data_IF_508604446096
#
_entry.id   IF_508604446096
#
_cell.length_a   1.000
_cell.length_b   1.000
_cell.length_c   1.000
_cell.angle_alpha   90.00
_cell.angle_beta   90.00
_cell.angle_gamma   90.00
#
_symmetry.space_group_name_H-M   'P 1'
#
loop_
_entity.id
_entity.type
_entity.pdbx_description
1 polymer ?
#
# COMPACT_ATOMS: atom_id res chain seq x y z
N UNK A 1 -31.91 17.68 -43.75
CA UNK A 1 -31.23 16.61 -42.86
C UNK A 1 -31.81 16.49 -41.69
N UNK A 2 -30.81 17.86 -40.89
CA UNK A 2 -31.42 18.18 -39.46
C UNK A 2 -32.88 17.81 -38.96
N UNK A 3 -33.45 18.38 -39.87
CA UNK A 3 -35.15 18.52 -39.47
C UNK A 3 -35.07 17.56 -39.70
N UNK A 4 -35.24 16.48 -40.11
CA UNK A 4 -35.60 15.07 -40.17
C UNK A 4 -35.10 14.51 -38.79
N UNK A 5 -33.69 14.58 -38.20
CA UNK A 5 -33.09 13.92 -37.07
C UNK A 5 -33.73 14.62 -36.03
N UNK A 6 -34.23 15.88 -35.61
CA UNK A 6 -34.67 16.51 -34.56
C UNK A 6 -36.06 15.64 -34.79
N UNK A 7 -37.27 15.58 -35.70
CA UNK A 7 -38.25 15.11 -35.88
C UNK A 7 -38.40 13.55 -35.64
N UNK A 8 -37.30 12.92 -35.55
CA UNK A 8 -36.65 11.29 -35.25
C UNK A 8 -36.32 11.33 -33.67
N UNK A 9 -36.05 12.63 -32.72
CA UNK A 9 -35.86 12.67 -31.91
C UNK A 9 -36.84 12.93 -30.96
N UNK A 10 -37.73 13.71 -31.37
CA UNK A 10 -39.03 14.17 -30.53
C UNK A 10 -39.98 13.16 -30.88
N UNK A 11 -39.86 12.73 -31.95
CA UNK A 11 -41.24 11.11 -31.92
C UNK A 11 -40.67 10.29 -31.19
N UNK A 12 -39.20 9.22 -31.48
CA UNK A 12 -38.93 8.36 -30.66
C UNK A 12 -37.95 8.64 -29.66
N UNK A 13 -38.83 9.17 -28.86
CA UNK A 13 -38.11 9.33 -27.10
C UNK A 13 -37.12 8.43 -26.92
N UNK A 14 -36.32 8.36 -26.52
CA UNK A 14 -35.40 7.57 -26.12
C UNK A 14 -35.54 6.74 -24.96
N UNK A 15 -36.98 5.58 -24.69
CA UNK A 15 -37.59 5.38 -23.58
C UNK A 15 -36.57 4.10 -22.78
N UNK A 16 -35.19 3.99 -22.95
CA UNK A 16 -34.76 2.97 -22.07
C UNK A 16 -34.64 3.57 -20.81
N UNK A 17 -35.04 4.77 -20.45
CA UNK A 17 -35.12 4.87 -18.89
C UNK A 17 -36.48 6.02 -18.91
N UNK A 18 -37.05 5.74 -17.88
CA UNK A 18 -37.63 6.82 -16.90
C UNK A 18 -36.99 8.05 -16.33
N UNK A 19 -37.20 9.23 -16.86
CA UNK A 19 -36.42 10.32 -15.85
C UNK A 19 -37.00 10.66 -14.76
N UNK A 20 -38.43 10.06 -14.23
CA UNK A 20 -38.38 10.27 -13.04
C UNK A 20 -37.91 9.26 -12.25
N UNK A 21 -37.19 8.20 -12.48
CA UNK A 21 -36.67 6.98 -11.96
C UNK A 21 -35.63 7.30 -11.58
N UNK A 22 -34.70 8.38 -12.69
CA UNK A 22 -33.41 8.53 -12.77
C UNK A 22 -33.50 10.02 -11.31
N UNK A 23 -34.14 10.58 -11.95
CA UNK A 23 -34.29 12.28 -10.97
C UNK A 23 -34.54 11.86 -9.55
N UNK A 24 -35.87 10.76 -9.49
CA UNK A 24 -35.86 10.37 -7.67
C UNK A 24 -35.09 8.66 -7.31
N UNK A 25 -34.32 8.54 -7.92
CA UNK A 25 -33.41 7.28 -7.82
C UNK A 25 -32.76 7.61 -6.47
N UNK A 26 -32.75 6.86 -5.21
CA UNK A 26 -31.57 6.77 -4.10
C UNK A 26 -30.59 7.14 -4.95
N UNK A 27 -30.16 7.95 -4.45
CA UNK A 27 -27.99 7.56 -5.22
C UNK A 27 -27.53 6.15 -5.26
N UNK A 28 -27.59 5.48 -5.98
CA UNK A 28 -26.78 4.73 -5.95
C UNK A 28 -25.68 4.35 -4.98
N UNK A 29 -26.22 3.40 -3.77
CA UNK A 29 -25.03 3.08 -2.25
C UNK A 29 -24.20 2.57 -2.83
N UNK A 30 -22.61 2.51 -3.35
CA UNK A 30 -21.36 1.71 -4.01
C UNK A 30 -21.26 1.06 -2.57
N UNK A 31 -21.49 -0.08 -2.72
CA UNK A 31 -20.82 -0.95 -0.94
C UNK A 31 -19.25 -0.35 -1.32
N UNK A 32 -18.64 -0.64 -2.48
CA UNK A 32 -17.47 -0.76 -2.45
C UNK A 32 -17.13 0.84 -2.97
N UNK A 33 -16.13 1.77 -2.06
CA UNK A 33 -16.10 2.71 -2.74
C UNK A 33 -14.38 2.88 -3.76
N UNK A 34 -14.65 3.68 -4.10
CA UNK A 34 -13.26 3.21 -5.64
C UNK A 34 -12.15 3.87 -4.59
N UNK A 35 -10.96 3.20 -5.32
CA UNK A 35 -9.58 3.40 -4.48
C UNK A 35 -8.73 4.41 -4.44
N UNK A 36 -9.12 5.68 -4.56
CA UNK A 36 -8.44 6.81 -5.25
C UNK A 36 -7.40 7.03 -4.34
N UNK A 37 -7.03 6.64 -3.46
CA UNK A 37 -5.36 7.24 -2.46
C UNK A 37 -5.14 5.79 -2.14
N UNK A 38 -4.92 4.75 -2.75
CA UNK A 38 -4.56 3.06 -2.44
C UNK A 38 -5.33 2.53 -2.10
N UNK A 39 -4.66 0.86 -1.52
CA UNK A 39 -5.88 0.43 -1.08
C UNK A 39 -6.69 0.56 0.22
N UNK A 40 -8.00 -0.47 0.10
CA UNK A 40 -9.00 -0.23 1.23
C UNK A 40 -8.51 -1.02 2.03
N UNK A 41 -8.21 -1.32 3.14
CA UNK A 41 -8.18 -2.58 4.58
C UNK A 41 -9.86 -2.20 4.99
N UNK A 42 -10.52 -3.35 4.90
CA UNK A 42 -11.91 -3.06 5.76
C UNK A 42 -11.33 -4.17 7.00
N UNK A 43 -11.82 -3.76 7.89
CA UNK A 43 -12.03 -4.46 9.13
C UNK A 43 -13.59 -4.49 10.35
N UNK A 44 -13.87 -5.18 11.25
CA UNK A 44 -14.72 -5.26 11.94
C UNK A 44 -14.26 -4.97 13.68
N UNK A 45 -15.05 -4.21 13.92
CA UNK A 45 -14.57 -4.22 15.89
C UNK A 45 -15.50 -5.22 16.40
N UNK A 46 -15.07 -5.99 17.08
CA UNK A 46 -16.12 -6.62 18.43
C UNK A 46 -15.91 -6.73 19.60
N UNK A 47 -16.92 -6.40 20.63
CA UNK A 47 -16.19 -6.09 21.88
C UNK A 47 -16.12 -7.77 22.35
N UNK A 48 -15.39 -8.81 22.83
CA UNK A 48 -14.50 -10.07 22.83
C UNK A 48 -15.63 -10.55 24.00
N UNK A 49 -15.96 -9.72 25.10
CA UNK A 49 -17.00 -10.62 26.28
C UNK A 49 -18.23 -10.69 25.20
N UNK A 50 -19.01 -9.66 24.88
CA UNK A 50 -20.67 -10.16 24.06
C UNK A 50 -20.15 -10.47 23.09
N UNK A 51 -19.27 -10.17 22.22
CA UNK A 51 -18.90 -10.46 20.79
C UNK A 51 -20.36 -10.04 19.70
N UNK A 52 -20.46 -8.70 19.99
CA UNK A 52 -21.25 -7.69 19.65
C UNK A 52 -20.48 -6.86 18.80
N UNK A 53 -20.73 -6.36 17.86
CA UNK A 53 -20.46 -5.28 17.35
C UNK A 53 -20.24 -3.69 18.17
N UNK A 54 -18.61 -3.24 18.31
CA UNK A 54 -18.35 -2.15 18.83
C UNK A 54 -18.46 -0.73 18.03
N UNK A 55 -19.58 0.33 18.41
CA UNK A 55 -19.93 1.77 17.55
C UNK A 55 -18.68 2.64 18.45
N UNK A 56 -18.01 3.55 17.32
CA UNK A 56 -17.54 4.86 17.83
C UNK A 56 -15.61 4.02 18.89
N UNK A 57 -15.53 3.42 18.35
CA UNK A 57 -13.98 2.91 18.41
C UNK A 57 -12.81 2.94 17.79
N UNK A 58 -11.65 3.89 18.49
CA UNK A 58 -10.69 3.78 17.47
C UNK A 58 -9.77 2.77 17.34
N UNK A 59 -9.25 2.19 15.79
CA UNK A 59 -8.62 1.19 15.71
C UNK A 59 -7.26 1.80 14.81
N UNK A 60 -6.48 1.16 14.86
CA UNK A 60 -4.79 1.32 14.29
C UNK A 60 -4.55 0.46 13.34
N UNK A 61 -4.23 0.25 12.02
CA UNK A 61 -2.98 -0.68 11.45
C UNK A 61 -2.03 -0.06 11.23
N UNK A 62 -0.98 -0.52 11.92
CA UNK A 62 0.41 -0.10 11.93
C UNK A 62 1.37 -0.88 11.25
N UNK A 63 2.17 -0.36 10.02
CA UNK A 63 2.92 -1.11 9.22
C UNK A 63 4.90 -0.87 9.67
N UNK A 64 4.99 -1.47 10.56
CA UNK A 64 6.52 -1.44 10.93
C UNK A 64 7.50 -1.18 10.34
N UNK A 65 8.50 -0.98 10.36
CA UNK A 65 9.66 -0.87 9.32
C UNK A 65 10.52 0.30 9.51
N UNK A 66 11.59 0.42 8.68
CA UNK A 66 12.28 1.45 8.41
C UNK A 66 11.67 2.78 7.71
N UNK A 67 10.46 2.60 6.87
CA UNK A 67 9.36 3.72 6.84
C UNK A 67 8.17 3.23 7.65
N UNK A 68 7.98 3.77 8.55
CA UNK A 68 6.74 3.83 9.73
C UNK A 68 5.40 4.13 8.71
N UNK A 69 4.58 3.16 8.70
CA UNK A 69 2.81 3.40 8.26
C UNK A 69 2.21 3.51 9.48
N UNK A 70 1.24 3.97 10.02
CA UNK A 70 0.05 4.02 11.05
C UNK A 70 -0.73 4.61 9.88
N UNK A 71 -2.43 4.04 10.11
CA UNK A 71 -3.75 4.13 9.65
C UNK A 71 -4.08 4.08 10.80
N UNK A 72 -5.36 5.31 10.67
CA UNK A 72 -6.69 4.94 11.71
C UNK A 72 -7.90 5.13 11.34
N UNK A 73 -8.94 4.70 12.01
CA UNK A 73 -10.53 4.65 11.58
C UNK A 73 -11.36 4.61 12.83
N UNK A 74 -12.03 5.01 12.74
CA UNK A 74 -13.24 5.37 14.35
C UNK A 74 -14.30 3.91 13.55
N UNK A 75 -14.85 3.12 14.39
CA UNK A 75 -15.86 2.46 13.96
C UNK A 75 -17.27 2.75 13.63
N UNK A 76 -18.06 2.67 13.09
CA UNK A 76 -19.51 2.65 12.54
C UNK A 76 -20.19 2.23 13.67
N UNK A 77 -21.45 2.41 13.83
CA UNK A 77 -22.80 1.96 14.62
C UNK A 77 -22.61 0.29 14.62
N UNK A 78 -22.08 -0.12 13.37
CA UNK A 78 -22.07 -1.57 12.82
C UNK A 78 -20.74 -2.12 13.27
N UNK A 79 -19.71 -1.63 13.63
CA UNK A 79 -18.40 -1.84 14.26
C UNK A 79 -17.68 -2.23 13.12
N UNK A 80 -17.47 -1.76 11.93
CA UNK A 80 -17.03 -1.86 10.21
C UNK A 80 -15.73 -0.22 10.54
N UNK A 81 -15.21 -0.69 10.15
CA UNK A 81 -13.79 0.33 10.12
C UNK A 81 -13.17 0.49 8.74
N UNK A 82 -12.82 1.23 8.41
CA UNK A 82 -12.11 1.40 7.16
C UNK A 82 -10.89 2.22 6.85
N UNK A 83 -9.71 1.38 6.88
CA UNK A 83 -8.13 2.50 6.46
C UNK A 83 -8.01 2.45 5.24
N UNK A 84 -7.94 3.54 5.02
CA UNK A 84 -7.64 3.97 3.56
C UNK A 84 -6.00 3.93 3.83
N UNK A 85 -5.41 3.45 3.13
CA UNK A 85 -3.55 2.81 3.09
C UNK A 85 -2.96 4.08 2.11
N UNK A 86 -2.21 4.54 2.15
CA UNK A 86 -1.72 5.14 0.96
C UNK A 86 0.30 4.87 0.81
N UNK A 87 0.27 4.72 -0.06
CA UNK A 87 1.39 4.24 -0.84
C UNK A 87 1.35 2.81 0.19
N UNK A 88 0.81 1.68 0.15
CA UNK A 88 0.93 0.35 0.49
C UNK A 88 1.11 -0.45 -0.10
N UNK A 89 2.58 -0.73 -0.51
CA UNK A 89 2.95 -1.71 -1.42
C UNK A 89 3.52 -3.26 -1.00
N UNK A 90 3.21 -4.38 -2.12
CA UNK A 90 3.48 -6.13 -1.53
C UNK A 90 3.24 -5.99 -0.05
N UNK A 91 3.82 -7.55 0.13
CA UNK A 91 3.84 -7.47 1.30
C UNK A 91 4.50 -7.30 2.51
N UNK A 92 3.82 -6.90 3.82
CA UNK A 92 4.21 -6.68 4.79
C UNK A 92 3.58 -7.32 6.09
N UNK A 93 4.06 -6.82 6.91
CA UNK A 93 3.70 -7.56 8.21
C UNK A 93 2.66 -6.23 8.82
N UNK A 94 1.72 -6.53 9.54
CA UNK A 94 0.87 -5.21 9.70
C UNK A 94 0.23 -5.31 10.92
N UNK A 95 0.22 -4.74 12.42
CA UNK A 95 0.03 -4.92 13.36
C UNK A 95 -1.73 -3.97 13.79
N UNK A 96 -2.75 -4.64 13.55
CA UNK A 96 -3.83 -4.14 14.11
C UNK A 96 -4.48 -3.86 15.75
N UNK A 97 -4.69 -3.02 16.01
CA UNK A 97 -5.06 -2.77 17.75
C UNK A 97 -6.19 -1.72 17.86
N UNK A 98 -7.04 -2.03 18.78
CA UNK A 98 -7.64 -1.09 19.53
C UNK A 98 -7.13 0.52 20.55
N UNK A 99 -7.69 1.49 20.28
CA UNK A 99 -7.17 2.51 21.01
C UNK A 99 -7.56 1.89 22.93
N UNK A 100 -6.70 2.12 23.44
CA UNK A 100 -6.73 1.48 25.01
C UNK A 100 -7.20 2.25 25.59
N UNK A 101 -8.57 2.95 25.55
CA UNK A 101 -8.92 4.14 26.55
C UNK A 101 -9.52 2.83 27.54
N UNK A 102 -9.04 2.45 28.37
CA UNK A 102 -9.75 1.68 29.50
C UNK A 102 -9.83 0.24 29.27
N UNK A 103 -10.67 -0.48 28.55
CA UNK A 103 -11.35 -1.45 27.75
C UNK A 103 -10.54 -2.03 26.85
N UNK A 104 -9.86 -3.11 27.68
CA UNK A 104 -8.73 -4.13 26.46
C UNK A 104 -9.84 -5.18 25.65
N UNK A 105 -11.09 -4.85 25.90
CA UNK A 105 -12.02 -6.08 25.73
C UNK A 105 -12.19 -6.10 23.87
N UNK A 106 -11.66 -4.62 23.00
CA UNK A 106 -12.40 -5.08 21.77
C UNK A 106 -11.31 -5.75 20.92
N UNK A 107 -12.14 -6.59 20.01
CA UNK A 107 -11.01 -7.29 19.09
C UNK A 107 -11.27 -7.05 17.70
N UNK A 108 -9.90 -6.80 16.57
CA UNK A 108 -9.91 -6.06 15.39
C UNK A 108 -10.17 -7.40 14.57
N UNK A 109 -10.54 -7.38 13.52
CA UNK A 109 -10.79 -8.38 12.20
C UNK A 109 -10.61 -7.76 11.37
N UNK A 110 -9.17 -8.15 10.58
CA UNK A 110 -9.49 -7.65 9.14
C UNK A 110 -10.20 -8.80 8.02
N UNK A 111 -11.15 -7.75 7.14
CA UNK A 111 -12.61 -8.28 6.16
C UNK A 111 -11.43 -8.98 5.09
N UNK A 112 -11.97 -9.94 4.65
CA UNK A 112 -11.91 -10.00 2.79
C UNK A 112 -11.73 -8.91 2.21
N UNK A 113 -11.17 -8.39 0.82
CA UNK A 113 -11.85 -7.37 0.23
C UNK A 113 -12.49 -8.00 -1.11
N UNK A 114 -12.38 -9.28 -0.99
CA UNK A 114 -12.66 -10.18 -2.62
C UNK A 114 -14.34 -10.68 -2.29
N UNK A 115 -15.22 -10.00 -3.61
CA UNK A 115 -16.78 -10.59 -3.42
C UNK A 115 -16.33 -12.35 -2.83
N UNK A 116 -17.25 -12.91 -2.37
CA UNK A 116 -17.71 -13.78 -2.22
C UNK A 116 -19.15 -14.25 -2.88
N UNK A 117 -19.49 -13.17 -3.68
CA UNK A 117 -20.74 -13.85 -4.99
C UNK A 117 -19.70 -14.27 -6.13
N UNK A 118 -19.90 -15.19 -6.79
CA UNK A 118 -19.59 -16.21 -7.65
C UNK A 118 -20.67 -15.45 -8.70
N UNK A 119 -20.28 -15.67 -10.10
CA UNK A 119 -20.72 -15.24 -11.53
C UNK A 119 -22.00 -16.67 -11.75
N UNK A 120 -23.17 -15.91 -11.83
CA UNK A 120 -24.32 -17.41 -12.49
C UNK A 120 -24.12 -17.69 -13.56
N UNK A 121 -23.30 -16.58 -14.71
CA UNK A 121 -22.77 -16.83 -15.75
C UNK A 121 -21.76 -18.37 -16.02
N UNK A 122 -22.20 -19.25 -17.10
CA UNK A 122 -20.84 -20.20 -17.34
C UNK A 122 -20.30 -19.85 -18.36
N UNK A 123 -18.99 -19.93 -18.02
CA UNK A 123 -18.00 -19.44 -19.21
C UNK A 123 -17.36 -21.01 -20.28
N UNK A 124 -17.54 -20.39 -21.63
CA UNK A 124 -17.34 -21.54 -22.38
C UNK A 124 -15.78 -22.31 -22.04
N UNK A 125 -15.85 -23.65 -21.71
CA UNK A 125 -14.87 -24.54 -21.52
C UNK A 125 -13.81 -24.24 -22.40
N UNK A 126 -12.42 -24.37 -22.42
CA UNK A 126 -11.41 -23.85 -22.47
C UNK A 126 -11.25 -25.29 -23.44
N UNK A 127 -11.28 -25.26 -24.91
CA UNK A 127 -11.02 -26.30 -25.75
C UNK A 127 -9.66 -26.12 -26.46
N UNK A 128 -8.99 -27.21 -26.32
CA UNK A 128 -7.71 -27.00 -27.22
C UNK A 128 -7.72 -28.03 -28.37
N UNK A 129 -7.36 -27.32 -29.47
CA UNK A 129 -6.95 -28.20 -30.77
C UNK A 129 -6.07 -28.96 -30.88
N UNK A 130 -6.16 -30.02 -31.10
CA UNK A 130 -4.68 -30.98 -30.88
C UNK A 130 -3.21 -30.08 -31.87
N UNK A 131 -3.76 -29.20 -33.06
CA UNK A 131 -3.09 -28.38 -33.88
C UNK A 131 -2.29 -27.65 -33.04
N UNK A 132 -2.39 -27.21 -31.95
CA UNK A 132 -1.71 -26.26 -30.76
C UNK A 132 -0.69 -26.74 -29.57
N UNK A 133 -0.85 -28.40 -29.92
CA UNK A 133 0.59 -29.51 -29.03
C UNK A 133 1.35 -28.84 -28.89
N UNK A 134 2.22 -28.78 -29.84
CA UNK A 134 3.58 -28.23 -30.36
C UNK A 134 4.14 -27.38 -29.89
N UNK A 135 3.24 -26.17 -30.41
CA UNK A 135 3.14 -24.74 -30.48
C UNK A 135 3.48 -24.49 -28.84
N UNK A 136 2.54 -25.22 -27.74
CA UNK A 136 2.07 -25.14 -26.70
C UNK A 136 2.71 -25.85 -25.63
N UNK A 137 3.89 -26.58 -26.11
CA UNK A 137 5.40 -27.74 -25.93
C UNK A 137 6.08 -26.41 -26.12
N UNK A 138 6.54 -25.93 -27.29
CA UNK A 138 7.44 -24.82 -27.56
C UNK A 138 7.61 -23.69 -26.60
N UNK A 139 6.21 -23.10 -26.27
CA UNK A 139 6.04 -22.08 -25.19
C UNK A 139 6.18 -22.61 -23.83
N UNK A 140 5.83 -23.70 -23.45
CA UNK A 140 6.15 -24.18 -21.74
C UNK A 140 7.86 -24.39 -21.68
N UNK A 141 8.71 -25.07 -23.04
CA UNK A 141 10.39 -24.86 -22.85
C UNK A 141 10.43 -23.52 -22.79
N UNK A 142 10.02 -22.77 -24.02
CA UNK A 142 10.42 -21.53 -23.48
C UNK A 142 10.63 -20.66 -22.28
N UNK A 143 9.20 -20.98 -21.47
CA UNK A 143 9.10 -20.44 -19.96
C UNK A 143 10.00 -21.28 -19.28
N UNK A 144 10.36 -22.11 -19.28
CA UNK A 144 11.32 -23.14 -18.68
C UNK A 144 12.73 -22.44 -18.72
N UNK A 145 13.29 -22.57 -20.05
CA UNK A 145 14.39 -21.86 -20.06
C UNK A 145 14.45 -20.57 -19.59
N UNK A 146 13.59 -19.57 -19.62
CA UNK A 146 13.59 -18.26 -19.32
C UNK A 146 13.64 -18.09 -17.78
N UNK A 147 13.00 -18.84 -16.87
CA UNK A 147 12.75 -18.71 -15.86
C UNK A 147 14.01 -19.50 -15.32
N UNK A 148 14.88 -19.85 -15.65
CA UNK A 148 16.06 -20.89 -15.53
C UNK A 148 17.45 -19.88 -15.28
N UNK A 149 17.19 -19.40 -16.23
CA UNK A 149 18.28 -18.78 -17.17
C UNK A 149 18.65 -17.00 -16.60
N UNK A 150 17.43 -16.80 -16.66
CA UNK A 150 16.14 -15.34 -16.53
C UNK A 150 15.51 -14.83 -15.51
N UNK A 151 15.17 -15.81 -14.53
CA UNK A 151 14.03 -15.89 -13.65
C UNK A 151 14.60 -14.85 -12.66
N UNK A 152 15.59 -14.13 -12.31
CA UNK A 152 15.90 -13.50 -10.96
C UNK A 152 15.86 -11.86 -11.96
N UNK A 153 16.24 -11.87 -13.00
CA UNK A 153 15.90 -10.64 -13.89
C UNK A 153 14.27 -10.26 -13.91
N UNK A 154 13.84 -11.03 -14.42
CA UNK A 154 12.20 -11.12 -14.56
C UNK A 154 11.63 -11.24 -13.09
N UNK A 155 12.27 -11.18 -12.30
CA UNK A 155 11.51 -10.95 -11.18
C UNK A 155 11.57 -9.36 -10.46
N UNK A 156 12.08 -9.00 -10.87
CA UNK A 156 12.33 -7.63 -10.45
C UNK A 156 11.08 -6.90 -10.50
N UNK A 157 11.08 -6.14 -9.20
CA UNK A 157 9.74 -5.80 -8.52
C UNK A 157 10.28 -3.97 -7.76
N UNK A 158 9.88 -3.39 -8.05
CA UNK A 158 9.82 -1.91 -7.12
C UNK A 158 8.70 -1.39 -7.44
N UNK A 159 8.68 -1.05 -5.95
CA UNK A 159 7.50 0.26 -5.13
C UNK A 159 7.87 1.16 -6.31
N UNK A 160 6.73 1.74 -6.91
CA UNK A 160 6.53 2.89 -7.39
C UNK A 160 7.93 4.19 -6.18
N UNK A 161 8.03 4.94 -7.31
CA UNK A 161 9.13 5.58 -6.37
C UNK A 161 8.24 6.76 -5.24
N UNK A 162 8.28 6.13 -4.28
CA UNK A 162 7.69 7.03 -2.89
C UNK A 162 8.80 7.74 -1.94
N UNK A 163 8.01 8.53 -1.26
CA UNK A 163 8.81 9.26 -0.04
C UNK A 163 8.85 7.99 0.98
N UNK A 164 10.37 8.53 1.53
CA UNK A 164 10.75 7.48 2.20
C UNK A 164 10.21 7.82 4.17
N UNK A 165 9.89 9.08 4.03
CA UNK A 165 9.06 9.88 5.32
C UNK A 165 8.60 8.54 5.64
N UNK A 166 8.09 8.43 7.12
CA UNK A 166 6.99 8.08 7.91
C UNK A 166 5.89 8.70 8.18
N UNK A 167 4.72 8.21 8.24
CA UNK A 167 3.59 8.91 8.25
C UNK A 167 3.66 10.39 8.63
N UNK A 168 4.11 10.50 10.12
CA UNK A 168 4.65 12.00 10.63
C UNK A 168 5.09 12.76 9.69
N UNK A 169 6.07 12.41 8.44
CA UNK A 169 7.17 13.05 8.03
C UNK A 169 8.55 13.40 8.59
N UNK A 170 9.23 14.23 8.40
CA UNK A 170 10.50 14.94 8.98
C UNK A 170 10.27 14.86 10.63
N UNK A 171 10.45 14.41 11.52
CA UNK A 171 10.66 14.62 13.30
C UNK A 171 11.40 16.15 13.05
N UNK A 172 10.65 16.85 14.14
CA UNK A 172 11.35 18.05 14.39
C UNK A 172 12.61 17.71 15.31
N UNK A 173 12.70 16.99 15.94
CA UNK A 173 13.74 16.46 16.66
C UNK A 173 14.19 15.38 16.58
N UNK A 174 15.37 14.53 16.24
CA UNK A 174 15.80 13.43 16.36
C UNK A 174 17.31 13.28 17.44
N UNK A 175 17.35 11.71 18.24
CA UNK A 175 18.13 11.67 19.53
C UNK A 175 18.82 10.52 18.73
N UNK A 176 19.78 10.47 18.34
CA UNK A 176 20.69 8.88 17.74
C UNK A 176 21.31 8.53 19.49
N UNK A 177 20.59 7.73 20.00
CA UNK A 177 21.01 7.60 21.27
C UNK A 177 22.67 7.04 21.39
N UNK A 178 23.05 6.50 20.76
CA UNK A 178 24.47 6.26 20.43
C UNK A 178 25.54 7.33 20.56
N UNK A 179 24.86 8.54 20.50
CA UNK A 179 25.53 9.71 20.16
C UNK A 179 25.95 10.09 21.54
N UNK A 180 25.39 9.98 22.52
CA UNK A 180 25.50 10.53 24.22
C UNK A 180 25.81 9.18 25.30
N UNK A 181 26.18 9.25 26.72
CA UNK A 181 26.31 8.64 27.43
C UNK A 181 25.42 8.00 27.72
N UNK A 182 25.40 6.50 27.81
CA UNK A 182 24.16 5.44 28.12
C UNK A 182 23.39 5.79 29.61
N UNK A 183 22.47 6.26 29.59
CA UNK A 183 21.76 5.97 31.13
C UNK A 183 21.08 4.27 31.31
N UNK A 184 20.98 3.76 32.16
CA UNK A 184 20.28 2.21 32.98
C UNK A 184 19.24 2.53 32.85
N UNK A 185 18.56 3.57 32.97
CA UNK A 185 16.83 4.01 32.42
C UNK A 185 16.58 4.66 31.67
N UNK A 186 15.16 4.48 31.26
CA UNK A 186 14.13 4.96 30.37
C UNK A 186 14.03 6.64 31.04
N UNK A 187 13.88 6.69 32.07
CA UNK A 187 13.40 8.20 32.93
C UNK A 187 14.42 8.75 32.64
N UNK A 188 15.83 8.31 33.24
CA UNK A 188 17.03 9.23 33.08
C UNK A 188 17.47 9.24 31.32
N UNK A 189 16.95 8.86 30.78
CA UNK A 189 17.18 9.52 29.18
C UNK A 189 16.32 10.44 28.73
N UNK A 190 15.09 10.21 29.31
CA UNK A 190 13.66 11.25 28.57
C UNK A 190 14.04 12.28 29.35
N UNK A 191 14.60 12.32 30.74
CA UNK A 191 15.01 13.32 31.64
C UNK A 191 16.23 14.13 31.33
N UNK A 192 17.19 13.75 31.05
CA UNK A 192 18.77 14.59 30.59
C UNK A 192 18.83 14.79 29.28
N UNK A 193 18.23 13.98 28.48
CA UNK A 193 18.85 14.16 27.04
C UNK A 193 17.41 14.45 25.98
N UNK A 194 16.20 14.03 26.57
CA UNK A 194 14.99 14.33 25.52
C UNK A 194 14.18 15.44 26.21
N UNK A 195 14.67 16.50 25.80
CA UNK A 195 14.44 18.14 26.34
C UNK A 195 12.42 18.45 26.14
N UNK A 196 12.49 17.91 24.38
CA UNK A 196 10.72 18.14 24.70
C UNK A 196 10.03 16.70 24.93
N UNK A 197 10.17 16.09 26.06
CA UNK A 197 9.45 15.27 26.25
C UNK A 197 9.57 15.30 27.68
N UNK A 198 8.34 15.86 28.76
CA UNK A 198 8.64 15.69 30.13
C UNK A 198 7.90 14.61 30.36
N UNK A 199 8.48 13.86 31.51
CA UNK A 199 8.40 12.61 32.33
C UNK A 199 7.40 12.77 33.36
N UNK A 200 6.22 13.13 33.48
CA UNK A 200 5.77 13.50 34.66
C UNK A 200 4.88 12.12 35.66
N UNK A 201 4.92 12.28 36.34
CA UNK A 201 5.02 10.81 37.72
C UNK A 201 3.62 11.35 38.61
N UNK A 202 2.88 10.38 38.29
CA UNK A 202 1.22 10.60 39.21
C UNK A 202 1.04 9.12 40.37
N UNK A 203 1.91 9.32 41.31
CA UNK A 203 1.97 8.18 42.36
C UNK A 203 2.44 7.16 41.80
N UNK A 204 2.07 5.79 41.09
CA UNK A 204 3.20 4.53 40.40
C UNK A 204 2.63 4.77 38.89
N UNK A 205 1.88 5.20 38.61
CA UNK A 205 2.12 5.50 36.69
C UNK A 205 2.81 6.92 36.52
N UNK A 206 3.20 6.56 35.12
CA UNK A 206 4.25 7.63 34.09
C UNK A 206 3.51 7.90 33.54
N UNK A 207 3.14 9.55 32.96
CA UNK A 207 2.79 10.17 31.81
C UNK A 207 3.54 10.82 31.28
N UNK A 208 3.91 10.72 29.67
CA UNK A 208 4.98 11.38 28.79
C UNK A 208 3.65 13.05 28.60
N UNK A 209 4.82 14.10 28.22
CA UNK A 209 4.09 15.26 28.24
C UNK A 209 4.95 15.77 27.08
N UNK A 210 4.92 15.93 25.69
CA UNK A 210 5.01 16.89 24.85
C UNK A 210 5.10 18.26 24.59
N UNK A 211 6.41 19.05 24.60
CA UNK A 211 6.69 20.37 24.47
C UNK A 211 6.00 21.08 22.55
N UNK A 212 5.07 22.05 22.68
CA UNK A 212 5.47 22.54 20.88
C UNK A 212 6.25 23.55 20.98
N UNK A 213 6.57 23.99 19.84
CA UNK A 213 7.46 24.68 18.33
C UNK A 213 7.48 25.78 19.77
N UNK A 214 6.98 26.41 20.60
CA UNK A 214 7.29 27.64 21.18
C UNK A 214 7.28 27.28 23.10
N UNK A 215 7.71 26.03 22.94
CA UNK A 215 8.55 25.39 24.31
C UNK A 215 7.21 25.30 25.04
N UNK A 216 5.96 25.35 24.84
CA UNK A 216 4.77 25.03 25.82
C UNK A 216 4.33 23.61 26.02
N UNK A 217 3.91 23.62 27.35
CA UNK A 217 3.54 22.16 27.01
C UNK A 217 1.61 21.73 26.59
N UNK A 218 1.68 20.49 26.16
CA UNK A 218 0.66 20.32 25.13
C UNK A 218 -0.13 19.69 26.66
N UNK A 219 -1.62 19.58 26.49
CA UNK A 219 -2.51 19.50 28.10
C UNK A 219 -2.57 17.99 28.06
N UNK A 220 -2.93 17.09 26.87
CA UNK A 220 -3.08 16.03 26.70
C UNK A 220 -1.76 14.97 26.33
N UNK A 221 -2.41 13.55 26.19
CA UNK A 221 -1.10 12.82 25.92
C UNK A 221 -0.66 12.86 24.83
N UNK A 222 0.80 12.55 24.27
CA UNK A 222 1.70 12.48 22.85
C UNK A 222 1.07 10.89 22.05
N UNK A 223 0.63 10.92 21.30
CA UNK A 223 1.72 8.94 20.44
C UNK A 223 2.35 9.09 20.85
N UNK A 224 2.32 7.64 21.41
CA UNK A 224 3.81 7.41 21.53
C UNK A 224 4.02 6.07 20.78
N UNK A 225 4.89 5.80 20.23
CA UNK A 225 5.01 5.00 19.09
C UNK A 225 6.19 4.55 19.42
N UNK A 226 6.28 3.17 19.45
CA UNK A 226 7.78 1.98 19.26
C UNK A 226 7.53 1.18 18.57
N UNK A 227 8.80 1.47 17.65
CA UNK A 227 8.65 1.04 16.35
C UNK A 227 7.56 1.20 15.20
N UNK A 228 7.04 1.96 15.40
CA UNK A 228 5.89 2.97 14.63
C UNK A 228 4.75 2.09 15.02
N UNK A 229 4.40 1.49 16.25
CA UNK A 229 3.12 0.64 16.53
C UNK A 229 2.76 1.53 17.84
N UNK A 230 1.19 2.22 17.97
CA UNK A 230 0.87 2.65 19.22
C UNK A 230 1.36 2.48 20.55
N UNK A 231 1.90 2.57 20.96
CA UNK A 231 1.47 1.87 22.98
C UNK A 231 1.41 3.25 23.91
N UNK A 232 0.13 2.59 24.02
CA UNK A 232 -1.15 4.17 24.86
C UNK A 232 -0.62 3.18 26.80
N UNK A 233 0.57 2.75 27.46
CA UNK A 233 0.91 2.54 28.49
C UNK A 233 2.39 3.52 28.67
N UNK A 234 2.24 4.24 29.07
CA UNK A 234 3.72 4.87 29.24
C UNK A 234 4.47 3.85 30.19
N UNK A 235 4.09 3.71 31.19
CA UNK A 235 4.59 2.42 32.42
C UNK A 235 5.68 1.54 31.54
N UNK A 236 5.27 0.86 30.38
CA UNK A 236 6.03 0.11 29.80
C UNK A 236 6.86 1.06 28.80
N UNK A 237 6.61 2.16 28.22
CA UNK A 237 8.18 3.33 27.52
C UNK A 237 9.03 3.12 28.97
N UNK A 238 8.56 3.74 30.39
CA UNK A 238 9.48 4.04 31.43
C UNK A 238 10.37 2.69 31.91
N UNK A 239 9.98 1.69 31.67
CA UNK A 239 10.39 -0.05 32.11
C UNK A 239 11.35 -0.18 31.15
N UNK A 240 11.17 -0.20 30.04
CA UNK A 240 12.37 -0.16 28.66
C UNK A 240 13.71 -0.27 28.97
N UNK A 241 13.95 -0.99 28.78
CA UNK A 241 15.72 -1.15 29.16
C UNK A 241 16.22 0.10 27.40
N UNK A 242 16.81 1.49 27.92
CA UNK A 242 17.11 2.31 26.85
C UNK A 242 18.73 1.70 25.86
N UNK A 243 19.30 1.17 26.51
CA UNK A 243 20.00 0.20 25.64
C UNK A 243 19.69 0.17 24.44
N UNK A 244 18.38 -0.82 24.62
CA UNK A 244 17.70 -1.75 23.37
C UNK A 244 17.06 -0.60 21.96
N UNK A 245 16.89 0.86 22.76
CA UNK A 245 17.00 1.69 21.92
C UNK A 245 18.26 2.69 20.81
N UNK A 246 17.51 2.43 19.54
CA UNK A 246 18.56 3.01 18.57
C UNK A 246 18.42 4.69 18.71
N UNK A 247 17.00 4.85 18.59
CA UNK A 247 16.71 5.99 18.64
C UNK A 247 15.38 6.80 18.83
N UNK A 248 15.12 8.05 19.48
CA UNK A 248 13.49 8.81 19.49
C UNK A 248 13.72 9.81 18.60
N UNK A 249 12.67 9.92 18.10
CA UNK A 249 12.04 11.20 17.38
C UNK A 249 10.55 11.59 18.22
N UNK A 250 11.18 13.10 17.78
CA UNK A 250 9.79 13.96 18.69
C UNK A 250 9.38 15.03 17.31
N UNK A 251 7.84 14.84 17.37
CA UNK A 251 7.43 15.09 16.71
C UNK A 251 6.63 17.13 17.61
N UNK A 252 6.50 17.99 17.62
CA UNK A 252 6.27 19.17 18.67
C UNK A 252 5.49 20.06 18.01
N UNK A 253 4.21 19.31 17.26
CA UNK A 253 3.18 19.98 16.72
C UNK A 253 2.02 19.19 16.89
N UNK A 254 0.72 20.10 16.78
CA UNK A 254 -0.58 19.09 16.46
C UNK A 254 -0.65 18.19 15.56
N UNK A 255 -1.17 16.69 15.53
CA UNK A 255 -0.69 16.16 14.05
C UNK A 255 -1.93 15.69 13.75
N UNK A 256 -2.86 15.87 12.84
CA UNK A 256 -4.32 15.55 12.47
C UNK A 256 -4.03 14.41 11.91
N UNK A 257 -4.84 13.24 12.39
CA UNK A 257 -4.70 11.96 11.25
C UNK A 257 -5.98 11.39 11.53
N UNK A 258 -6.65 11.48 10.27
CA UNK A 258 -7.70 10.54 10.32
C UNK A 258 -8.97 10.79 11.13
N UNK A 259 -9.29 10.13 11.80
CA UNK A 259 -10.65 10.40 13.09
C UNK A 259 -9.74 11.08 14.75
N UNK A 260 -8.41 10.95 14.62
CA UNK A 260 -7.46 11.05 15.93
C UNK A 260 -6.82 12.48 15.45
N UNK A 261 -6.88 13.14 16.83
CA UNK A 261 -5.40 14.58 16.73
C UNK A 261 -4.40 14.03 17.84
N UNK A 262 -3.57 14.21 17.60
CA UNK A 262 -1.89 14.04 18.27
C UNK A 262 -1.45 15.36 19.02
N UNK A 263 -1.50 15.22 20.41
CA UNK A 263 -0.24 16.52 20.75
C UNK A 263 0.87 16.01 20.46
N UNK A 264 1.61 15.71 19.82
CA UNK A 264 3.00 15.88 19.55
C UNK A 264 3.22 14.12 19.15
N UNK A 265 4.36 13.31 18.80
CA UNK A 265 4.41 12.48 18.55
C UNK A 265 6.00 11.89 19.20
N UNK A 266 5.80 11.02 20.01
CA UNK A 266 7.00 10.05 20.27
C UNK A 266 7.55 8.94 19.96
N UNK A 267 8.59 8.79 18.60
CA UNK A 267 8.46 7.56 18.72
C UNK A 267 9.94 6.99 18.86
N UNK A 268 10.08 5.78 19.10
CA UNK A 268 11.06 5.23 20.04
C UNK A 268 11.50 3.62 19.07
N UNK A 269 12.84 3.91 18.58
CA UNK A 269 12.90 2.81 17.45
C UNK A 269 14.20 2.49 18.14
N UNK A 270 13.92 0.86 18.02
CA UNK A 270 14.83 0.02 18.86
C UNK A 270 15.93 -0.37 17.68
N UNK A 271 16.96 -1.50 18.15
CA UNK A 271 17.95 -2.24 17.04
C UNK A 271 17.26 -3.34 16.68
N UNK A 272 16.16 -3.83 17.45
CA UNK A 272 15.49 -5.46 17.23
C UNK A 272 14.02 -4.87 17.82
N UNK A 273 12.70 -5.86 16.77
CA UNK A 273 11.96 -5.73 17.37
C UNK A 273 11.60 -6.58 19.05
N UNK A 274 10.58 -5.72 19.70
CA UNK A 274 10.16 -6.47 21.13
C UNK A 274 8.93 -6.64 20.78
N UNK A 275 8.42 -7.90 21.00
CA UNK A 275 7.08 -8.14 20.55
C UNK A 275 6.36 -7.77 22.15
N UNK A 276 7.16 -7.99 23.36
CA UNK A 276 6.52 -7.74 24.55
C UNK A 276 6.20 -6.59 25.43
N UNK A 277 6.09 -5.27 23.34
CA UNK A 277 5.45 -4.09 23.68
C UNK A 277 4.34 -4.40 23.67
N UNK A 278 4.02 -4.97 22.66
CA UNK A 278 2.81 -5.04 22.30
C UNK A 278 1.64 -6.07 23.18
N UNK A 279 1.86 -6.72 23.82
CA UNK A 279 1.07 -7.69 24.94
C UNK A 279 -0.45 -7.11 25.16
N UNK A 280 -0.45 -6.08 25.33
CA UNK A 280 -1.75 -5.61 26.34
C UNK A 280 -2.81 -5.57 25.74
N UNK A 281 -2.68 -5.39 23.97
CA UNK A 281 -4.26 -5.16 23.42
C UNK A 281 -4.40 -6.18 22.96
N UNK A 282 -4.13 -7.87 23.27
CA UNK A 282 -4.15 -8.56 22.24
C UNK A 282 -3.66 -8.36 20.68
N UNK A 283 -3.10 -7.81 20.26
CA UNK A 283 -3.35 -6.78 18.73
C UNK A 283 -3.16 -8.28 17.70
N UNK A 284 -3.58 -8.07 16.79
CA UNK A 284 -3.77 -8.85 15.69
C UNK A 284 -2.73 -8.76 14.80
N UNK A 285 -1.20 -9.54 14.84
CA UNK A 285 0.12 -9.66 13.77
C UNK A 285 -0.75 -10.15 12.31
N UNK A 286 -0.30 -9.81 11.39
CA UNK A 286 -0.28 -10.90 9.95
C UNK A 286 0.20 -10.31 8.65
N UNK A 287 1.00 -10.67 8.40
CA UNK A 287 1.06 -11.30 6.85
C UNK A 287 0.12 -10.02 6.31
N UNK A 288 -0.24 -9.26 5.45
CA UNK A 288 -0.94 -8.58 4.53
C UNK A 288 0.06 -8.27 2.66
N UNK A 289 -1.11 -8.18 1.96
CA UNK A 289 -0.31 -7.54 0.38
C UNK A 289 -1.02 -6.63 -0.08
N UNK A 290 -0.29 -5.53 -0.18
CA UNK A 290 -0.76 -4.58 -0.29
C UNK A 290 -0.97 -4.14 -1.69
N UNK A 291 -0.82 -3.00 -2.13
CA UNK A 291 -0.59 -2.71 -4.15
C UNK A 291 0.30 -3.63 -4.35
N UNK A 292 0.26 -3.80 -5.87
CA UNK A 292 0.93 -4.94 -6.28
C UNK A 292 2.10 -3.77 -6.47
N UNK A 293 3.57 -4.11 -6.59
CA UNK A 293 4.78 -3.52 -6.83
C UNK A 293 4.48 -3.28 -8.56
N UNK A 294 5.43 -2.15 -9.33
CA UNK A 294 5.83 -1.97 -10.48
C UNK A 294 6.05 -3.02 -10.84
N UNK A 295 6.24 -3.92 -12.08
CA UNK A 295 6.79 -5.10 -12.52
C UNK A 295 7.56 -4.15 -14.03
N UNK A 296 8.41 -4.21 -13.79
CA UNK A 296 9.32 -3.59 -15.25
C UNK A 296 9.26 -4.67 -16.26
N UNK A 297 9.40 -4.13 -17.85
CA UNK A 297 9.35 -5.49 -18.26
C UNK A 297 10.60 -5.70 -18.78
N UNK A 298 11.72 -6.96 -18.07
CA UNK A 298 13.06 -6.74 -18.27
C UNK A 298 13.41 -7.34 -20.10
N UNK A 299 14.13 -6.48 -20.90
CA UNK A 299 14.41 -7.11 -21.96
C UNK A 299 16.46 -6.99 -21.80
N UNK A 300 16.67 -8.07 -21.84
CA UNK A 300 18.27 -8.25 -22.02
C UNK A 300 18.68 -7.20 -23.40
N UNK A 301 20.04 -7.07 -23.17
CA UNK A 301 20.66 -5.79 -23.44
C UNK A 301 22.28 -6.91 -24.54
N UNK A 302 22.42 -6.64 -25.70
CA UNK A 302 23.25 -6.91 -26.25
C UNK A 302 24.05 -6.10 -27.10
N UNK A 303 24.84 -4.98 -26.42
CA UNK A 303 25.52 -4.20 -26.85
C UNK A 303 27.05 -4.38 -26.96
N UNK A 304 27.74 -5.35 -26.16
CA UNK A 304 28.69 -5.34 -26.14
C UNK A 304 29.40 -6.78 -26.29
N UNK A 305 30.38 -6.77 -26.83
CA UNK A 305 30.77 -8.34 -27.43
C UNK A 305 30.82 -10.12 -26.65
N UNK A 306 30.61 -9.31 -25.32
CA UNK A 306 30.94 -9.98 -24.15
C UNK A 306 29.35 -10.70 -24.08
N UNK A 307 28.41 -9.56 -24.28
CA UNK A 307 27.03 -10.19 -23.82
C UNK A 307 26.63 -11.22 -25.25
N UNK A 308 26.76 -10.37 -26.43
CA UNK A 308 26.38 -10.90 -27.70
C UNK A 308 27.49 -12.27 -28.06
N UNK A 309 28.45 -12.73 -27.07
CA UNK A 309 28.80 -14.32 -27.24
C UNK A 309 28.46 -14.73 -26.28
N UNK A 310 27.66 -14.22 -25.38
CA UNK A 310 26.98 -15.30 -23.97
C UNK A 310 25.98 -16.38 -24.91
N UNK A 311 26.47 -17.78 -24.13
CA UNK A 311 25.93 -18.47 -24.73
C UNK A 311 24.55 -19.13 -23.68
N UNK A 312 23.88 -18.31 -23.23
CA UNK A 312 22.81 -18.32 -22.31
C UNK A 312 21.55 -18.23 -23.39
N UNK A 313 20.92 -19.42 -23.59
CA UNK A 313 18.96 -19.02 -24.43
C UNK A 313 18.15 -17.93 -23.84
N UNK A 314 18.01 -16.97 -24.95
CA UNK A 314 17.09 -16.32 -24.85
C UNK A 314 15.55 -16.89 -25.58
N UNK A 315 14.98 -17.09 -24.91
CA UNK A 315 13.47 -18.35 -25.79
C UNK A 315 12.51 -17.08 -25.63
N UNK A 316 12.49 -16.08 -25.16
CA UNK A 316 11.67 -15.01 -24.98
C UNK A 316 10.38 -14.92 -26.06
N UNK A 317 9.40 -14.67 -25.56
CA UNK A 317 8.19 -14.59 -26.75
C UNK A 317 7.70 -13.14 -27.23
N UNK A 318 7.75 -12.37 -25.78
CA UNK A 318 7.38 -11.10 -25.75
C UNK A 318 8.65 -10.66 -25.55
N UNK A 319 9.44 -9.94 -27.18
CA UNK A 319 10.54 -9.23 -26.81
C UNK A 319 10.70 -7.59 -26.26
N UNK A 320 9.21 -6.67 -26.21
CA UNK A 320 9.48 -5.62 -25.90
C UNK A 320 8.10 -5.60 -25.50
N UNK A 321 7.60 -4.68 -24.57
CA UNK A 321 6.66 -4.56 -23.99
C UNK A 321 6.48 -2.73 -23.51
N UNK A 322 6.31 -1.93 -23.62
CA UNK A 322 6.10 -0.67 -23.09
C UNK A 322 5.06 0.35 -22.90
N UNK A 323 4.38 0.06 -21.89
CA UNK A 323 2.87 1.09 -21.65
C UNK A 323 2.83 2.73 -22.13
N UNK A 324 3.73 2.95 -22.05
CA UNK A 324 4.12 4.53 -22.04
C UNK A 324 5.19 4.96 -22.67
N UNK A 325 4.75 4.98 -24.01
CA UNK A 325 5.27 5.49 -25.36
C UNK A 325 4.69 7.26 -25.46
N UNK A 326 5.68 8.12 -25.58
CA UNK A 326 5.32 9.26 -25.86
C UNK A 326 5.60 9.46 -27.14
N UNK A 327 5.03 10.25 -28.00
CA UNK A 327 5.53 10.96 -29.30
C UNK A 327 5.99 12.41 -29.16
N UNK A 328 7.21 12.86 -29.68
CA UNK A 328 7.56 14.29 -30.07
C UNK A 328 6.25 14.89 -30.70
N UNK A 329 6.60 16.48 -30.38
CA UNK A 329 5.33 16.94 -31.06
C UNK A 329 5.09 17.01 -32.89
N UNK A 330 5.90 15.84 -33.46
CA UNK A 330 5.50 16.10 -34.90
C UNK A 330 4.90 14.67 -35.05
N UNK A 331 4.04 13.72 -33.41
CA UNK A 331 3.78 12.36 -33.49
C UNK A 331 4.89 11.43 -33.97
N UNK A 332 6.35 11.78 -33.92
CA UNK A 332 7.22 10.57 -34.01
C UNK A 332 7.39 10.13 -32.80
N UNK A 333 8.40 8.89 -32.46
CA UNK A 333 8.53 8.02 -31.45
C UNK A 333 9.69 7.00 -32.20
N UNK A 334 10.59 6.83 -31.34
CA UNK A 334 12.05 5.80 -31.93
C UNK A 334 11.48 4.80 -31.24
N UNK A 335 11.66 2.73 -31.56
CA UNK A 335 11.66 2.31 -30.36
C UNK A 335 12.57 1.18 -30.84
N UNK A 336 13.40 0.73 -30.06
CA UNK A 336 14.43 0.07 -30.33
C UNK A 336 14.49 -1.40 -29.26
N UNK A 337 14.37 -1.89 -30.03
CA UNK A 337 14.62 -3.65 -28.83
C UNK A 337 15.44 -4.45 -29.43
N UNK A 338 15.62 -5.73 -28.76
CA UNK A 338 16.71 -6.93 -29.41
C UNK A 338 15.27 -8.13 -29.36
N UNK A 339 15.83 -9.04 -30.69
CA UNK A 339 15.14 -10.14 -30.97
C UNK A 339 15.61 -11.45 -30.14
N UNK A 340 14.96 -12.48 -30.19
CA UNK A 340 15.62 -13.63 -29.18
C UNK A 340 15.76 -14.45 -30.17
N UNK A 341 16.63 -16.06 -29.35
CA UNK A 341 16.74 -16.97 -30.36
C UNK A 341 15.32 -17.81 -31.13
N UNK A 342 14.43 -18.04 -30.76
CA UNK A 342 13.58 -18.31 -31.29
C UNK A 342 12.51 -17.33 -32.55
N UNK A 343 13.20 -18.18 -33.43
CA UNK A 343 12.87 -17.65 -35.01
C UNK A 343 11.74 -18.03 -35.29
N UNK A 344 10.85 -17.14 -36.00
CA UNK A 344 9.61 -16.90 -36.44
C UNK A 344 9.09 -16.06 -36.49
N UNK A 345 7.68 -15.59 -37.12
CA UNK A 345 6.84 -14.57 -37.69
C UNK A 345 6.35 -13.90 -35.69
N UNK A 346 6.55 -13.04 -35.82
CA UNK A 346 6.14 -11.70 -35.16
C UNK A 346 5.32 -10.75 -34.94
N UNK A 347 4.85 -10.39 -34.41
CA UNK A 347 3.88 -9.23 -34.49
C UNK A 347 4.04 -8.17 -33.56
N UNK A 348 4.20 -6.93 -33.88
CA UNK A 348 4.00 -5.49 -33.30
C UNK A 348 2.87 -5.73 -33.37
N UNK A 349 2.30 -4.42 -31.64
CA UNK A 349 1.22 -3.93 -31.47
C UNK A 349 1.38 -2.53 -30.98
N UNK A 350 0.67 -1.78 -31.84
CA UNK A 350 0.81 -0.12 -30.98
C UNK A 350 -0.54 -0.05 -30.93
N UNK A 351 -0.68 0.13 -29.38
CA UNK A 351 -2.10 0.95 -29.76
C UNK A 351 -1.95 2.31 -28.58
N UNK A 352 -2.78 2.87 -28.64
CA UNK A 352 -2.45 4.43 -28.14
C UNK A 352 -3.87 5.24 -28.08
N UNK A 353 -3.88 6.35 -26.98
CA UNK A 353 -4.39 7.49 -27.22
C UNK A 353 -4.23 8.88 -27.61
N UNK A 354 -4.90 10.18 -28.32
CA UNK A 354 -4.29 11.16 -28.56
C UNK A 354 -5.11 12.03 -27.04
N UNK A 355 -4.90 13.21 -27.31
CA UNK A 355 -5.11 14.37 -26.25
C UNK A 355 -6.52 14.38 -25.93
N UNK A 356 -7.18 14.19 -26.91
CA UNK A 356 -8.83 14.40 -27.36
C UNK A 356 -9.81 12.83 -26.88
N UNK A 357 -8.43 12.18 -26.20
CA UNK A 357 -9.22 10.57 -26.10
C UNK A 357 -10.12 9.88 -27.66
N UNK A 358 -8.83 10.10 -28.41
CA UNK A 358 -9.33 9.15 -29.88
C UNK A 358 -8.01 8.35 -29.74
N UNK A 359 -8.89 7.08 -29.87
CA UNK A 359 -8.13 5.80 -29.34
C UNK A 359 -7.27 5.40 -31.39
N UNK A 360 -5.73 4.86 -31.40
CA UNK A 360 -5.87 4.15 -32.71
C UNK A 360 -4.94 2.56 -32.17
N UNK A 361 -5.08 2.09 -33.01
CA UNK A 361 -4.17 0.73 -33.26
C UNK A 361 -3.72 0.64 -34.63
N UNK A 362 -2.61 0.10 -34.18
CA UNK A 362 -1.25 -0.39 -35.84
C UNK A 362 -0.75 -1.82 -35.46
N UNK A 363 -0.80 -2.90 -36.53
CA UNK A 363 0.31 -4.01 -36.26
C UNK A 363 1.00 -4.01 -37.37
N UNK A 364 2.01 -4.54 -37.26
CA UNK A 364 3.18 -4.80 -38.04
C UNK A 364 3.76 -5.45 -37.65
N UNK A 365 4.23 -6.99 -38.50
CA UNK A 365 4.32 -8.29 -38.86
C UNK A 365 6.08 -8.48 -39.36
N UNK A 366 6.91 -9.16 -38.52
CA UNK A 366 8.10 -9.17 -39.02
C UNK A 366 8.49 -10.56 -39.02
N UNK A 367 10.07 -11.32 -39.35
CA UNK A 367 10.49 -12.39 -39.40
C UNK A 367 11.58 -12.74 -38.55
N UNK A 368 12.06 -13.11 -37.40
CA UNK A 368 13.58 -13.33 -37.11
C UNK A 368 13.63 -14.85 -37.43
N UNK A 369 15.04 -14.90 -38.15
CA UNK A 369 15.83 -15.64 -38.59
C UNK A 369 17.11 -16.22 -38.02
#
# INVERSE_FOLDING_TARGET
>A
MEEALDNLMLTHGWRRFTWQNILNAPKPAYHFVPEYKGHIIYGSVTNNKTGLPASDVVAYVSVPGSRIQLYSARSDSLGNVRFYTQDFYGPNEIVLQTESTGDTTYKLQVLSPFSDKFSSENFPTLQLDEKVKNLLSDYNVGTQVQNNFSGEKLKHFFAPFIDTASFFGKPDVQYLLDNYTRFSTMEEVLREYVYEVLVRRQKDNFRLIVTDADNRIFLDDPLTLFNGVPVFDPNKIIRYDPLNVKKIEVVKRKYFYGPSIFNGIVNFVTYSPDPSMLSDLSPMIMEYEGLQYQREFYSPAYETPEQISSRLPDFRNVLYWSPNVQTDAQGKTEINFFTSDLKGRYVAILQGMDANGRVGERSIYFEVK
#
